data_IF_383345415652
#
_entry.id   IF_383345415652
#
_cell.length_a   1.000
_cell.length_b   1.000
_cell.length_c   1.000
_cell.angle_alpha   90.00
_cell.angle_beta   90.00
_cell.angle_gamma   90.00
#
_symmetry.space_group_name_H-M   'P 1'
#
loop_
_entity.id
_entity.type
_entity.pdbx_description
1 polymer ?
#
# COMPACT_ATOMS: atom_id res chain seq x y z
N UNK A 1 1.06 17.17 5.79
CA UNK A 1 1.41 17.01 4.47
C UNK A 1 1.65 15.58 3.94
N UNK A 2 0.99 14.79 2.86
CA UNK A 2 1.05 13.92 2.27
C UNK A 2 2.30 13.81 1.82
N UNK A 3 3.57 13.43 2.41
CA UNK A 3 5.08 13.79 1.19
C UNK A 3 4.62 12.54 0.22
N UNK A 4 5.23 13.27 -0.79
CA UNK A 4 5.37 12.45 -2.29
C UNK A 4 5.89 11.32 -2.23
N UNK A 5 5.74 10.15 -2.75
CA UNK A 5 7.63 8.85 -3.14
C UNK A 5 8.12 9.57 -4.01
N UNK A 6 9.03 9.10 -4.06
CA UNK A 6 9.90 8.86 -5.63
C UNK A 6 9.39 8.56 -6.36
N UNK A 7 9.37 9.52 -8.03
CA UNK A 7 9.06 8.38 -8.67
C UNK A 7 10.15 7.09 -9.59
N UNK A 8 11.28 6.95 -8.87
CA UNK A 8 12.21 5.92 -9.13
C UNK A 8 11.42 4.56 -7.69
N UNK A 9 10.79 5.28 -7.19
CA UNK A 9 9.99 4.30 -6.52
C UNK A 9 8.50 4.10 -7.06
N UNK A 10 8.18 4.54 -7.42
CA UNK A 10 6.68 4.29 -8.11
C UNK A 10 7.03 3.31 -9.78
N UNK A 11 8.24 3.36 -10.16
CA UNK A 11 8.36 2.83 -11.57
C UNK A 11 8.96 1.25 -10.92
N UNK A 12 9.92 1.52 -9.91
CA UNK A 12 9.77 -0.29 -9.04
C UNK A 12 8.71 -0.79 -8.55
N UNK A 13 7.83 -0.05 -8.59
CA UNK A 13 6.11 -0.93 -8.02
C UNK A 13 5.72 -1.41 -8.97
N UNK A 14 5.21 -0.60 -10.27
CA UNK A 14 5.04 -0.97 -11.45
C UNK A 14 5.57 -1.96 -12.02
N UNK A 15 6.45 -2.34 -11.86
CA UNK A 15 7.18 -3.54 -12.65
C UNK A 15 6.66 -4.74 -11.57
N UNK A 16 7.13 -4.25 -9.91
CA UNK A 16 6.64 -5.43 -9.28
C UNK A 16 5.47 -6.29 -9.15
N UNK A 17 4.16 -5.19 -9.68
CA UNK A 17 2.77 -5.28 -9.34
C UNK A 17 2.44 -5.82 -11.25
N UNK A 18 3.60 -5.60 -11.86
CA UNK A 18 3.39 -6.16 -12.85
C UNK A 18 2.43 -5.25 -13.59
N UNK A 19 2.08 -3.91 -13.81
CA UNK A 19 1.01 -2.65 -13.95
C UNK A 19 1.91 -1.65 -14.58
N UNK A 20 1.83 -1.51 -15.66
CA UNK A 20 2.94 -0.66 -15.90
C UNK A 20 1.80 0.86 -16.02
N UNK A 21 0.44 0.21 -16.17
CA UNK A 21 0.08 1.87 -16.08
C UNK A 21 -0.25 2.39 -14.47
N UNK A 22 -0.05 1.56 -13.43
CA UNK A 22 -0.39 1.96 -12.19
C UNK A 22 -2.04 2.04 -11.46
N UNK A 23 -2.86 1.23 -12.41
CA UNK A 23 -3.77 0.86 -11.94
C UNK A 23 -4.87 0.51 -10.96
N UNK A 24 -3.74 -0.96 -10.85
CA UNK A 24 -3.86 -1.84 -10.17
C UNK A 24 -4.48 -1.70 -8.68
N UNK A 25 -5.14 -2.11 -7.64
CA UNK A 25 -5.22 -2.11 -6.58
C UNK A 25 -3.84 -2.18 -5.26
N UNK A 26 -3.59 -2.85 -5.83
CA UNK A 26 -2.55 -3.83 -5.11
C UNK A 26 -1.56 -2.47 -5.16
N UNK A 27 -1.22 -2.03 -6.46
CA UNK A 27 -0.38 -0.76 -6.65
C UNK A 27 -0.42 0.46 -6.20
N UNK A 28 -1.83 0.52 -6.01
CA UNK A 28 -2.28 2.18 -5.46
C UNK A 28 -2.43 1.90 -3.67
N UNK A 29 -2.02 0.51 -3.43
CA UNK A 29 -2.70 0.27 -1.91
C UNK A 29 -0.85 0.67 -1.32
N UNK A 30 -0.20 0.44 -2.01
CA UNK A 30 1.18 0.09 -1.51
C UNK A 30 1.65 1.61 -2.05
N UNK A 31 1.08 2.54 -3.23
CA UNK A 31 1.83 4.17 -3.07
C UNK A 31 0.52 4.68 -1.48
N UNK A 32 -0.30 4.47 -1.40
CA UNK A 32 -0.62 5.32 -0.18
C UNK A 32 -0.27 4.82 0.98
N UNK A 33 0.02 3.12 1.34
CA UNK A 33 1.25 3.41 2.77
C UNK A 33 2.15 4.05 2.50
N UNK A 34 2.82 4.14 1.73
CA UNK A 34 4.32 4.81 1.75
C UNK A 34 3.93 6.35 1.58
N UNK A 35 3.10 6.97 0.88
CA UNK A 35 2.92 8.59 1.31
C UNK A 35 2.75 8.53 2.55
N UNK A 36 1.34 7.86 3.16
CA UNK A 36 1.07 8.10 4.43
C UNK A 36 1.77 7.55 5.56
N UNK A 37 2.87 7.42 5.51
CA UNK A 37 3.81 6.62 6.46
C UNK A 37 5.06 7.37 6.09
N UNK A 38 5.44 7.97 5.15
CA UNK A 38 7.01 8.77 4.94
C UNK A 38 7.33 10.14 6.17
N UNK A 39 6.32 10.40 6.90
CA UNK A 39 6.77 11.84 7.42
C UNK A 39 6.28 10.70 9.04
N UNK A 40 6.63 9.65 9.10
CA UNK A 40 6.85 9.22 10.75
C UNK A 40 7.71 8.58 11.09
N UNK A 41 8.17 9.17 12.53
CA UNK A 41 9.62 8.50 13.20
C UNK A 41 9.97 7.50 12.71
N UNK A 42 11.35 6.92 13.00
CA UNK A 42 11.86 5.71 12.58
C UNK A 42 10.88 4.57 13.87
N UNK A 43 11.06 5.12 14.96
CA UNK A 43 10.23 4.37 16.29
C UNK A 43 8.76 3.86 15.67
N UNK A 44 8.08 4.23 15.36
CA UNK A 44 6.77 4.85 14.68
C UNK A 44 5.94 4.48 13.60
N UNK A 45 6.86 4.02 12.62
CA UNK A 45 6.79 4.62 11.28
C UNK A 45 6.55 2.66 10.88
N UNK A 46 7.06 1.57 11.43
CA UNK A 46 6.86 0.21 11.86
C UNK A 46 5.65 -0.27 12.14
N UNK A 47 4.87 0.13 13.38
CA UNK A 47 3.18 -0.32 13.36
C UNK A 47 2.14 0.53 12.86
N UNK A 48 2.70 1.83 12.48
CA UNK A 48 2.21 2.79 11.87
C UNK A 48 1.52 1.78 10.38
N UNK A 49 2.72 1.38 9.32
CA UNK A 49 2.69 0.89 8.49
C UNK A 49 2.05 -0.52 8.64
N UNK A 50 1.95 -1.32 9.48
CA UNK A 50 1.65 -2.25 9.95
C UNK A 50 -0.03 -1.92 9.67
N UNK A 51 -0.70 -1.17 10.84
CA UNK A 51 -1.72 -0.83 11.25
C UNK A 51 -2.83 -0.37 9.54
N UNK A 52 -1.78 0.49 8.73
CA UNK A 52 -2.59 1.28 7.63
C UNK A 52 -2.69 0.03 6.89
N UNK A 53 -1.58 -0.81 6.54
CA UNK A 53 -1.51 -2.25 5.52
C UNK A 53 -2.73 -2.91 5.67
N UNK A 54 -3.02 -3.36 7.22
CA UNK A 54 -4.09 -3.83 7.52
C UNK A 54 -5.42 -3.30 6.90
N UNK A 55 -5.66 -2.14 7.77
CA UNK A 55 -7.28 -1.35 6.90
C UNK A 55 -7.41 -1.48 5.75
N UNK A 56 -6.68 -1.06 4.77
CA UNK A 56 -6.27 -1.08 3.29
C UNK A 56 -6.36 -2.72 2.42
N UNK A 57 -6.20 -3.29 3.28
CA UNK A 57 -5.78 -4.97 2.77
C UNK A 57 -7.68 -5.05 2.63
N UNK A 58 -8.54 -5.14 4.12
CA UNK A 58 -9.75 -5.32 4.51
C UNK A 58 -10.66 -4.55 3.46
N UNK A 59 -9.99 -3.17 3.27
CA UNK A 59 -10.99 -2.35 2.38
C UNK A 59 -10.87 -3.02 0.61
N UNK A 60 -10.08 -3.15 0.46
CA UNK A 60 -9.53 -3.55 -1.24
C UNK A 60 -9.76 -5.06 -1.48
N UNK A 61 -9.05 -6.01 -0.20
CA UNK A 61 -9.39 -7.24 -0.55
C UNK A 61 -10.25 -8.06 0.36
N UNK A 62 -11.54 -7.65 1.04
CA UNK A 62 -12.50 -8.35 1.93
C UNK A 62 -12.28 -9.68 1.86
N UNK A 63 -11.92 -10.22 2.89
CA UNK A 63 -12.16 -11.87 3.14
C UNK A 63 -13.45 -12.10 2.54
N UNK A 64 -13.75 -13.08 1.60
CA UNK A 64 -15.06 -13.29 1.34
C UNK A 64 -14.53 -15.03 1.76
N UNK A 65 -15.47 -15.30 3.12
CA UNK A 65 -15.23 -16.75 3.16
C UNK A 65 -16.30 -17.49 2.40
N UNK A 66 -15.82 -18.51 1.96
CA UNK A 66 -16.29 -19.22 1.00
C UNK A 66 -17.01 -20.01 1.48
N UNK A 67 -18.46 -20.06 1.67
CA UNK A 67 -19.68 -20.61 3.00
C UNK A 67 -19.82 -22.01 1.47
N UNK A 68 -18.63 -22.95 1.42
CA UNK A 68 -18.72 -23.88 0.93
C UNK A 68 -17.33 -24.74 1.75
N UNK A 69 -17.93 -25.31 2.65
CA UNK A 69 -17.44 -26.32 3.19
C UNK A 69 -18.44 -27.11 4.34
#
# INVERSE_FOLDING_TARGET
MVEQISETIKKKLKEICKDPDGKSEEYRMIIEVLETTSGYSKVTKAPVIKKQFQHLVDQHFPYKENKNE
#
